data_IF_688307616696
#
_entry.id   IF_688307616696
#
_cell.length_a   1.000
_cell.length_b   1.000
_cell.length_c   1.000
_cell.angle_alpha   90.00
_cell.angle_beta   90.00
_cell.angle_gamma   90.00
#
_symmetry.space_group_name_H-M   'P 1'
#
loop_
_entity.id
_entity.type
_entity.pdbx_description
1 polymer ?
#
# COMPACT_ATOMS: atom_id res chain seq x y z
N UNK A 1 44.58 -9.65 36.49
CA UNK A 1 44.29 -8.28 36.23
C UNK A 1 44.30 -8.45 34.54
N UNK A 2 44.88 -9.09 33.42
CA UNK A 2 44.29 -8.90 31.77
C UNK A 2 43.01 -9.51 31.85
N UNK A 3 42.89 -11.25 32.43
CA UNK A 3 41.84 -11.18 31.67
C UNK A 3 40.52 -10.87 32.83
N UNK A 4 40.55 -10.22 33.99
CA UNK A 4 39.09 -9.76 34.40
C UNK A 4 38.71 -8.59 33.95
N UNK A 5 39.64 -8.01 33.15
CA UNK A 5 39.13 -6.45 32.26
C UNK A 5 38.36 -7.10 31.10
N UNK A 6 38.96 -8.39 30.30
CA UNK A 6 37.78 -9.10 29.20
C UNK A 6 36.38 -9.50 29.25
N UNK A 7 36.43 -9.88 30.60
CA UNK A 7 35.16 -10.46 30.61
C UNK A 7 34.10 -9.10 31.34
N UNK A 8 34.63 -8.11 31.90
CA UNK A 8 33.94 -7.14 32.38
C UNK A 8 33.36 -6.30 31.05
N UNK A 9 33.88 -6.14 30.00
CA UNK A 9 33.67 -5.61 28.49
C UNK A 9 32.77 -6.28 27.62
N UNK A 10 33.15 -7.74 27.73
CA UNK A 10 32.35 -8.61 27.22
C UNK A 10 30.26 -8.78 27.50
N UNK A 11 30.58 -8.29 29.22
CA UNK A 11 29.38 -8.21 29.96
C UNK A 11 28.97 -7.04 29.56
N UNK A 12 29.39 -5.69 29.51
CA UNK A 12 29.04 -4.62 29.55
C UNK A 12 28.39 -4.50 27.89
N UNK A 13 28.55 -5.76 27.00
CA UNK A 13 28.10 -5.34 25.39
C UNK A 13 26.84 -6.12 25.37
N UNK A 14 26.80 -7.67 26.33
CA UNK A 14 25.67 -8.13 26.54
C UNK A 14 24.56 -7.30 27.30
N UNK A 15 24.97 -6.93 28.85
CA UNK A 15 23.99 -6.00 29.29
C UNK A 15 23.80 -4.57 28.12
N UNK A 16 24.28 -3.52 27.51
CA UNK A 16 23.96 -2.59 26.48
C UNK A 16 22.61 -3.34 25.28
N UNK A 17 23.12 -4.69 24.70
CA UNK A 17 22.36 -5.47 23.96
C UNK A 17 21.44 -5.58 24.36
N UNK A 18 20.81 -6.31 25.52
CA UNK A 18 19.62 -6.38 26.82
C UNK A 18 18.77 -4.96 27.11
N UNK A 19 19.50 -3.51 27.14
CA UNK A 19 19.12 -2.93 27.49
C UNK A 19 18.17 -2.07 26.07
N UNK A 20 18.89 -2.28 24.76
CA UNK A 20 18.17 -2.12 24.03
C UNK A 20 17.03 -3.03 23.46
N UNK A 21 17.22 -4.45 23.69
CA UNK A 21 16.01 -5.24 23.91
C UNK A 21 14.98 -4.98 24.41
N UNK A 22 15.11 -4.26 25.86
CA UNK A 22 14.19 -4.05 26.45
C UNK A 22 13.51 -2.64 26.45
N UNK A 23 14.54 -1.78 26.11
CA UNK A 23 13.46 -0.44 25.23
C UNK A 23 12.88 -0.68 24.05
N UNK A 24 13.08 -1.69 23.49
CA UNK A 24 12.53 -1.64 21.82
C UNK A 24 11.26 -3.16 22.23
N UNK A 25 11.56 -3.81 23.19
CA UNK A 25 10.30 -4.64 23.54
C UNK A 25 8.87 -3.98 24.46
N UNK A 26 9.21 -3.01 24.19
CA UNK A 26 8.28 -2.25 24.73
C UNK A 26 7.39 -1.21 23.75
N UNK A 27 7.64 -1.27 22.39
CA UNK A 27 7.00 -0.53 21.60
C UNK A 27 5.88 -1.73 20.80
N UNK A 28 4.57 -1.54 21.60
CA UNK A 28 3.32 -2.47 21.21
C UNK A 28 2.92 -1.18 19.48
N UNK A 29 3.23 -2.13 18.72
CA UNK A 29 2.66 -1.72 17.32
C UNK A 29 3.35 -2.16 16.13
N UNK A 30 4.56 -2.89 16.21
CA UNK A 30 5.04 -3.82 14.56
C UNK A 30 3.82 -4.57 13.71
N UNK A 31 2.84 -4.02 13.11
CA UNK A 31 1.69 -4.78 12.84
C UNK A 31 1.99 -5.74 11.30
N UNK A 32 3.24 -5.35 10.72
CA UNK A 32 4.08 -6.00 9.76
C UNK A 32 4.99 -7.11 9.94
N UNK A 33 5.17 -8.55 9.48
CA UNK A 33 6.35 -9.19 8.93
C UNK A 33 7.49 -8.67 8.52
N UNK A 34 7.46 -7.54 7.58
CA UNK A 34 8.77 -6.65 6.96
C UNK A 34 9.15 -5.58 7.67
N UNK A 35 8.47 -4.87 8.73
CA UNK A 35 8.76 -4.29 9.17
C UNK A 35 9.33 -5.22 10.87
N UNK A 36 9.39 -6.51 11.08
CA UNK A 36 10.14 -7.07 11.49
C UNK A 36 11.68 -7.76 10.98
N UNK A 37 11.05 -7.72 9.91
CA UNK A 37 12.57 -8.04 8.89
C UNK A 37 13.19 -7.02 8.97
N UNK A 38 13.21 -5.81 8.46
CA UNK A 38 13.81 -4.47 8.50
C UNK A 38 14.21 -4.03 9.63
N UNK A 39 13.73 -4.56 11.03
CA UNK A 39 14.87 -4.60 12.45
C UNK A 39 15.90 -5.39 12.35
N UNK A 40 15.80 -6.70 11.95
CA UNK A 40 16.51 -7.66 12.00
C UNK A 40 17.98 -7.27 10.78
N UNK A 41 17.62 -6.61 9.85
CA UNK A 41 18.53 -6.19 8.66
C UNK A 41 19.41 -4.89 9.68
N UNK A 42 19.08 -4.09 9.95
CA UNK A 42 19.30 -3.01 10.52
C UNK A 42 20.34 -3.40 11.93
N UNK A 43 19.72 -5.06 12.70
CA UNK A 43 20.34 -5.67 13.50
C UNK A 43 21.85 -5.85 13.34
N UNK A 44 21.75 -6.87 12.05
CA UNK A 44 22.92 -8.03 11.45
C UNK A 44 23.70 -7.05 11.21
N UNK A 45 23.37 -6.12 10.37
CA UNK A 45 24.24 -4.85 9.89
C UNK A 45 25.36 -4.49 10.98
N UNK A 46 24.52 -3.96 11.92
CA UNK A 46 25.43 -3.28 13.14
C UNK A 46 26.40 -4.32 13.58
N UNK A 47 25.96 -5.46 14.19
CA UNK A 47 26.89 -6.50 14.64
C UNK A 47 27.63 -6.54 13.64
N UNK A 48 27.41 -6.63 13.11
CA UNK A 48 28.59 -6.89 11.67
C UNK A 48 29.84 -6.11 11.54
N UNK A 49 29.32 -4.84 11.29
CA UNK A 49 30.48 -3.83 11.53
C UNK A 49 31.71 -4.04 12.67
N UNK A 50 30.64 -4.26 13.90
CA UNK A 50 31.31 -4.18 15.29
C UNK A 50 32.36 -5.46 15.15
N UNK A 51 32.04 -6.48 14.54
CA UNK A 51 32.95 -7.16 14.01
C UNK A 51 34.04 -7.12 13.35
N UNK A 52 33.76 -6.60 12.45
CA UNK A 52 34.84 -6.37 11.45
C UNK A 52 36.17 -5.24 11.83
N UNK A 53 35.16 -4.51 12.80
CA UNK A 53 36.10 -3.21 13.64
C UNK A 53 37.28 -4.10 14.81
N UNK A 54 36.21 -5.07 15.14
CA UNK A 54 37.37 -5.70 16.31
C UNK A 54 38.26 -6.56 15.91
N UNK A 55 37.75 -7.54 14.90
CA UNK A 55 39.19 -7.90 13.48
C UNK A 55 40.05 -6.97 13.21
N UNK A 56 40.11 -5.78 12.74
CA UNK A 56 41.22 -4.93 12.14
C UNK A 56 42.11 -4.12 13.46
N UNK A 57 40.67 -3.95 14.73
CA UNK A 57 41.75 -3.20 15.70
C UNK A 57 42.78 -4.94 16.28
N UNK A 58 42.19 -6.09 16.41
CA UNK A 58 43.02 -7.22 16.41
C UNK A 58 44.26 -7.33 15.89
N UNK A 59 44.44 -6.93 14.91
CA UNK A 59 45.30 -7.84 13.11
C UNK A 59 46.43 -6.70 13.68
N UNK A 60 46.00 -4.76 13.34
CA UNK A 60 46.52 -4.32 13.47
C UNK A 60 47.50 -4.21 14.88
N UNK A 61 47.11 -4.60 15.80
CA UNK A 61 48.30 -4.67 17.55
C UNK A 61 49.25 -6.14 17.20
N UNK A 62 48.81 -7.14 16.32
CA UNK A 62 50.05 -8.10 16.24
C UNK A 62 51.38 -7.41 15.11
N UNK A 63 51.88 -7.10 16.13
CA UNK A 63 53.51 -6.49 15.21
C UNK A 63 54.38 -7.51 14.55
N UNK A 64 54.49 -7.36 13.31
CA UNK A 64 55.93 -8.47 12.10
C UNK A 64 56.68 -7.00 12.09
N UNK A 65 58.07 -7.77 12.75
CA UNK A 65 59.39 -6.92 13.00
C UNK A 65 59.88 -6.52 11.62
N UNK A 66 60.09 -5.93 10.57
CA UNK A 66 60.92 -5.66 9.62
C UNK A 66 59.97 -5.16 8.07
N UNK A 67 59.22 -4.27 7.78
CA UNK A 67 58.45 -3.83 6.83
C UNK A 67 58.50 -2.49 7.09
N UNK A 68 59.34 -1.26 6.48
CA UNK A 68 59.06 -0.23 6.60
C UNK A 68 57.54 0.68 6.37
N UNK A 69 57.53 1.58 6.61
CA UNK A 69 56.29 2.39 7.23
C UNK A 69 55.25 2.55 6.02
N UNK A 70 56.07 3.22 5.31
CA UNK A 70 55.38 3.34 3.65
C UNK A 70 54.80 2.18 2.82
N UNK A 71 55.66 0.49 2.98
CA UNK A 71 55.21 -0.52 2.37
C UNK A 71 54.14 -1.48 3.05
N UNK A 72 54.37 -0.96 4.41
CA UNK A 72 52.87 -1.05 5.42
C UNK A 72 51.83 -0.51 4.93
N UNK A 73 51.47 0.72 4.59
CA UNK A 73 50.63 1.11 4.07
C UNK A 73 49.21 1.08 3.12
N UNK A 74 50.45 0.82 2.01
CA UNK A 74 50.11 0.22 0.88
C UNK A 74 49.28 -0.88 0.83
N UNK A 75 50.38 -2.09 1.48
CA UNK A 75 49.65 -3.47 1.40
C UNK A 75 48.98 -3.53 1.92
N UNK A 76 48.18 -2.44 3.56
CA UNK A 76 47.09 -2.63 4.52
C UNK A 76 46.03 -2.18 3.47
N UNK A 77 45.98 -1.30 2.99
CA UNK A 77 44.96 -0.41 1.76
C UNK A 77 44.77 -1.49 0.82
N UNK A 78 45.49 -1.97 0.19
CA UNK A 78 45.66 -3.21 -0.79
C UNK A 78 44.50 -4.56 0.00
N UNK A 79 45.19 -5.01 0.69
CA UNK A 79 44.33 -5.96 1.33
C UNK A 79 42.68 -5.59 2.04
N UNK A 80 42.50 -4.15 2.51
CA UNK A 80 41.61 -3.65 3.04
C UNK A 80 40.35 -3.90 1.55
N UNK A 81 40.81 -3.22 0.87
CA UNK A 81 39.91 -3.10 -0.79
C UNK A 81 39.38 -4.34 -0.59
N UNK A 82 40.58 -5.54 -0.96
CA UNK A 82 39.98 -6.94 -1.22
C UNK A 82 39.08 -7.13 -0.16
N UNK A 83 39.42 -7.68 1.23
CA UNK A 83 38.60 -7.69 2.18
C UNK A 83 37.20 -7.20 2.25
N UNK A 84 36.96 -5.71 1.57
CA UNK A 84 35.50 -5.18 1.44
C UNK A 84 34.88 -5.13 -0.07
N UNK A 85 35.78 -6.09 -1.14
CA UNK A 85 35.25 -6.15 -1.99
C UNK A 85 34.80 -7.80 -2.04
N UNK A 86 35.53 -8.63 -1.37
CA UNK A 86 34.68 -9.72 -0.97
C UNK A 86 33.50 -10.07 -0.38
N UNK A 87 33.62 -9.19 1.05
CA UNK A 87 32.75 -9.00 1.92
C UNK A 87 31.37 -8.55 1.12
N UNK A 88 30.99 -7.71 -0.14
CA UNK A 88 30.50 -6.82 -0.82
C UNK A 88 29.95 -8.14 -2.02
N UNK A 89 30.73 -8.87 -2.15
CA UNK A 89 30.28 -9.75 -3.42
C UNK A 89 29.49 -11.18 -2.13
N UNK A 90 29.86 -11.71 -1.15
CA UNK A 90 29.45 -12.50 -0.13
C UNK A 90 27.72 -12.12 -0.05
N UNK A 91 27.82 -10.83 0.40
CA UNK A 91 26.67 -9.91 1.25
C UNK A 91 25.26 -9.97 -0.28
N UNK A 92 25.99 -9.76 -1.46
CA UNK A 92 25.31 -9.79 -2.72
C UNK A 92 25.07 -11.13 -2.78
N UNK A 93 25.58 -12.00 -3.18
CA UNK A 93 25.67 -13.60 -3.15
C UNK A 93 24.08 -14.32 -2.68
N UNK A 94 24.08 -13.44 -1.27
CA UNK A 94 23.66 -14.50 0.47
C UNK A 94 22.25 -13.63 0.15
N UNK A 95 22.25 -12.34 -0.01
CA UNK A 95 20.91 -11.39 -0.32
C UNK A 95 20.04 -11.15 -1.15
N UNK A 96 20.88 -11.11 -2.58
CA UNK A 96 19.93 -11.16 -3.42
C UNK A 96 18.98 -12.10 -4.16
N UNK A 97 19.22 -13.37 -3.37
CA UNK A 97 17.93 -14.25 -3.60
C UNK A 97 17.05 -14.16 -2.48
N UNK A 98 17.39 -13.19 -1.34
CA UNK A 98 16.41 -12.98 -0.62
C UNK A 98 15.67 -12.16 -1.15
N UNK A 99 16.26 -10.98 -1.84
CA UNK A 99 15.46 -9.71 -2.26
C UNK A 99 14.75 -10.10 -3.73
N UNK A 100 15.03 -11.01 -4.04
CA UNK A 100 14.39 -11.81 -5.41
C UNK A 100 13.53 -12.77 -5.19
N UNK A 101 13.19 -13.55 -4.19
CA UNK A 101 12.86 -14.71 -3.91
C UNK A 101 11.00 -14.46 -3.18
N UNK A 102 10.85 -12.64 -2.50
CA UNK A 102 9.69 -12.66 -1.35
C UNK A 102 8.94 -11.80 -2.01
N UNK A 103 9.33 -10.99 -2.98
CA UNK A 103 9.08 -9.73 -3.48
C UNK A 103 8.05 -10.05 -5.17
N UNK A 104 9.18 -10.61 -5.78
CA UNK A 104 9.20 -10.71 -7.24
C UNK A 104 8.07 -12.01 -7.51
N UNK A 105 7.64 -12.55 -7.22
CA UNK A 105 6.59 -13.21 -7.36
C UNK A 105 4.89 -13.15 -6.85
N UNK A 106 5.23 -11.97 -5.43
CA UNK A 106 3.84 -11.50 -5.68
C UNK A 106 3.62 -9.82 -5.89
N UNK A 107 4.80 -9.43 -6.37
CA UNK A 107 4.73 -8.07 -7.26
C UNK A 107 4.13 -8.54 -8.52
N UNK A 108 4.65 -9.72 -9.35
CA UNK A 108 4.02 -10.06 -10.58
C UNK A 108 2.67 -10.48 -10.82
N UNK A 109 2.12 -11.23 -9.74
CA UNK A 109 0.82 -11.56 -9.52
C UNK A 109 -0.44 -10.41 -9.54
N UNK A 110 0.65 -9.30 -8.82
CA UNK A 110 -0.41 -8.15 -9.04
C UNK A 110 -0.39 -7.20 -10.13
N UNK A 111 0.58 -7.59 -11.27
CA UNK A 111 0.20 -6.59 -12.12
C UNK A 111 -0.16 -7.24 -13.51
N UNK A 112 -0.94 -9.00 -12.83
CA UNK A 112 -1.56 -9.54 -14.20
C UNK A 112 -3.06 -9.06 -13.96
N UNK A 113 -3.43 -7.95 -12.87
CA UNK A 113 -5.31 -7.63 -13.17
C UNK A 113 -5.49 -7.04 -14.69
N UNK A 114 -5.96 -8.21 -15.98
CA UNK A 114 -6.00 -7.75 -17.00
C UNK A 114 -7.37 -7.10 -16.93
N UNK A 115 -7.07 -5.38 -17.20
CA UNK A 115 -8.30 -4.76 -17.77
C UNK A 115 -8.52 -4.72 -19.08
N UNK A 116 -9.98 -4.50 -18.99
CA UNK A 116 -10.53 -4.42 -20.54
C UNK A 116 -11.52 -3.02 -20.69
N UNK A 117 -11.77 -3.08 -22.11
CA UNK A 117 -12.47 -1.88 -22.33
C UNK A 117 -13.97 -2.30 -22.06
N UNK A 118 -14.99 -1.27 -21.69
CA UNK A 118 -16.62 -0.96 -22.01
C UNK A 118 -16.79 0.35 -22.62
N UNK A 119 -17.94 0.12 -23.39
CA UNK A 119 -18.36 1.37 -24.02
C UNK A 119 -19.89 1.60 -23.55
N UNK A 120 -19.71 2.59 -22.74
CA UNK A 120 -21.53 2.87 -22.82
C UNK A 120 -22.04 3.47 -24.07
N UNK A 121 -23.27 2.82 -24.36
CA UNK A 121 -24.09 3.43 -25.37
C UNK A 121 -25.31 4.93 -25.03
N UNK A 122 -24.78 4.95 -23.99
CA UNK A 122 -25.91 5.97 -23.35
C UNK A 122 -24.90 7.34 -23.95
N UNK A 123 -23.88 6.92 -23.68
CA UNK A 123 -23.21 8.91 -24.14
C UNK A 123 -22.08 8.34 -24.94
N UNK A 124 -21.79 7.23 -25.76
CA UNK A 124 -20.29 6.36 -26.04
C UNK A 124 -18.98 6.78 -25.45
N UNK A 125 -19.22 6.95 -24.34
CA UNK A 125 -18.21 7.07 -23.54
C UNK A 125 -17.10 5.91 -23.24
N UNK A 126 -16.00 5.47 -23.25
CA UNK A 126 -14.87 4.01 -22.82
C UNK A 126 -14.41 4.22 -21.49
N UNK A 127 -15.15 3.19 -20.59
CA UNK A 127 -14.63 2.89 -19.37
C UNK A 127 -13.69 1.56 -19.55
N UNK A 128 -12.62 1.66 -18.57
CA UNK A 128 -11.57 0.40 -17.87
C UNK A 128 -12.77 0.16 -17.06
N UNK A 129 -12.46 -1.92 -17.27
CA UNK A 129 -13.23 -2.44 -16.66
C UNK A 129 -12.34 -3.52 -16.03
N UNK A 130 -12.35 -3.99 -14.70
CA UNK A 130 -11.82 -5.29 -14.27
C UNK A 130 -12.29 -6.47 -13.78
N UNK A 131 -12.16 -7.49 -13.74
CA UNK A 131 -13.30 -8.84 -13.16
C UNK A 131 -12.25 -8.97 -11.77
N UNK A 132 -13.13 -9.06 -10.39
CA UNK A 132 -12.74 -9.72 -9.97
C UNK A 132 -13.82 -10.52 -9.08
N UNK A 133 -13.21 -11.54 -8.50
CA UNK A 133 -14.28 -12.37 -8.18
C UNK A 133 -15.51 -13.17 -9.04
N UNK A 134 -15.39 -13.21 -10.19
CA UNK A 134 -16.68 -13.27 -11.22
C UNK A 134 -17.12 -12.47 -11.54
N UNK A 135 -17.45 -10.98 -10.88
CA UNK A 135 -17.96 -9.70 -11.45
C UNK A 135 -16.86 -8.64 -11.80
N UNK A 136 -17.35 -8.38 -12.55
CA UNK A 136 -16.93 -6.76 -13.61
C UNK A 136 -17.34 -5.47 -13.02
N UNK A 137 -16.41 -5.05 -12.79
CA UNK A 137 -16.40 -3.94 -11.91
C UNK A 137 -15.90 -2.79 -12.77
N UNK A 138 -16.56 -1.19 -13.19
CA UNK A 138 -15.72 -0.19 -13.23
C UNK A 138 -14.28 0.36 -12.53
N UNK A 139 -13.70 0.19 -13.36
CA UNK A 139 -11.99 0.87 -12.51
C UNK A 139 -12.14 2.06 -12.59
N UNK A 140 -13.19 2.77 -13.43
CA UNK A 140 -12.93 4.28 -13.32
C UNK A 140 -14.48 4.87 -12.46
N UNK A 141 -14.83 5.94 -12.24
CA UNK A 141 -16.15 6.60 -11.70
C UNK A 141 -16.78 6.56 -13.12
N UNK A 142 -18.02 6.58 -12.91
CA UNK A 142 -19.35 6.94 -13.94
C UNK A 142 -18.93 8.16 -13.94
N UNK A 143 -19.46 8.37 -15.35
CA UNK A 143 -19.59 10.37 -15.88
C UNK A 143 -20.62 10.25 -16.85
N UNK A 144 -21.83 9.75 -16.72
CA UNK A 144 -22.77 9.86 -17.69
C UNK A 144 -23.71 10.76 -17.24
N UNK A 145 -23.94 11.95 -18.13
CA UNK A 145 -24.67 13.06 -17.44
C UNK A 145 -26.43 12.33 -18.28
N UNK A 146 -26.96 12.09 -17.21
CA UNK A 146 -28.42 11.87 -17.21
C UNK A 146 -29.05 12.96 -18.05
N UNK A 147 -30.59 12.95 -18.58
CA UNK A 147 -31.63 13.71 -18.79
C UNK A 147 -32.26 14.28 -17.74
N UNK A 148 -32.30 13.46 -16.57
CA UNK A 148 -32.98 13.79 -15.31
C UNK A 148 -32.09 13.25 -14.51
N UNK A 149 -32.50 13.48 -13.01
CA UNK A 149 -31.82 13.51 -12.18
C UNK A 149 -30.99 14.66 -10.79
N UNK A 150 -30.34 14.65 -10.23
CA UNK A 150 -29.19 14.89 -9.77
C UNK A 150 -27.87 14.98 -9.85
N UNK A 151 -27.12 15.54 -10.58
CA UNK A 151 -25.66 15.03 -10.69
C UNK A 151 -24.93 16.83 -10.93
N UNK A 152 -23.88 15.95 -10.20
CA UNK A 152 -22.55 17.59 -10.77
C UNK A 152 -21.27 16.87 -10.39
N UNK A 153 -20.70 17.85 -11.62
CA UNK A 153 -18.77 18.02 -10.91
C UNK A 153 -18.80 18.43 -9.53
N UNK A 154 -17.77 18.13 -9.43
CA UNK A 154 -16.79 18.77 -7.94
C UNK A 154 -16.55 20.20 -8.15
N UNK A 155 -17.48 20.79 -7.44
CA UNK A 155 -17.16 22.16 -7.21
C UNK A 155 -17.86 23.25 -8.18
N UNK A 156 -18.89 22.46 -9.34
CA UNK A 156 -18.99 22.82 -10.45
C UNK A 156 -18.56 22.95 -11.64
N UNK A 157 -17.17 22.29 -11.45
CA UNK A 157 -16.27 22.50 -12.16
C UNK A 157 -16.46 21.29 -13.40
N UNK A 158 -16.21 21.90 -14.83
CA UNK A 158 -16.89 20.88 -15.85
C UNK A 158 -15.38 19.70 -15.68
N UNK A 159 -14.21 20.45 -15.85
CA UNK A 159 -12.96 19.55 -15.96
C UNK A 159 -12.86 18.88 -14.52
N UNK A 160 -13.24 18.54 -13.27
CA UNK A 160 -13.55 17.47 -12.27
C UNK A 160 -14.10 16.59 -12.79
N UNK A 161 -15.62 16.49 -13.78
CA UNK A 161 -15.91 15.47 -14.21
C UNK A 161 -15.03 15.01 -14.68
N UNK A 162 -14.76 15.62 -15.88
CA UNK A 162 -13.80 14.67 -17.03
C UNK A 162 -12.96 13.64 -15.87
N UNK A 163 -11.86 14.58 -15.26
CA UNK A 163 -10.83 13.79 -14.42
C UNK A 163 -11.50 12.54 -13.42
N UNK A 164 -12.60 12.76 -12.56
CA UNK A 164 -12.90 12.36 -11.14
C UNK A 164 -14.08 11.49 -11.47
N UNK A 165 -14.50 11.75 -12.38
CA UNK A 165 -16.31 11.26 -12.68
C UNK A 165 -17.07 12.07 -12.61
N UNK A 166 -18.79 11.83 -12.06
CA UNK A 166 -19.90 12.79 -11.70
C UNK A 166 -20.05 12.11 -10.07
N UNK A 167 -20.80 13.42 -9.80
CA UNK A 167 -21.25 13.10 -8.39
C UNK A 167 -22.85 12.86 -8.66
N UNK A 168 -23.48 11.98 -8.29
CA UNK A 168 -24.97 11.78 -8.54
C UNK A 168 -25.62 11.54 -6.97
N UNK A 169 -26.82 12.06 -6.70
CA UNK A 169 -27.92 11.57 -5.31
C UNK A 169 -27.90 10.48 -5.50
N UNK A 170 -28.56 9.75 -4.38
CA UNK A 170 -28.64 7.86 -4.18
C UNK A 170 -29.60 7.91 -5.23
N UNK A 171 -31.18 8.50 -5.60
CA UNK A 171 -32.21 8.28 -6.66
C UNK A 171 -31.72 7.97 -8.02
N UNK A 172 -30.76 8.82 -8.58
CA UNK A 172 -29.82 9.11 -9.55
C UNK A 172 -29.25 7.88 -9.62
N UNK A 173 -28.50 7.53 -8.72
CA UNK A 173 -27.05 6.54 -8.86
C UNK A 173 -27.59 5.33 -8.69
N UNK A 174 -29.28 4.91 -8.89
CA UNK A 174 -29.96 3.64 -9.29
C UNK A 174 -30.05 3.28 -10.46
N UNK A 175 -30.01 4.24 -11.25
CA UNK A 175 -30.55 4.38 -12.83
C UNK A 175 -29.89 4.85 -13.59
N UNK A 176 -28.17 5.45 -13.43
CA UNK A 176 -27.58 6.01 -14.07
C UNK A 176 -26.87 4.54 -14.85
N UNK A 177 -26.57 3.12 -14.35
CA UNK A 177 -25.71 2.57 -14.43
C UNK A 177 -25.91 2.04 -15.99
N UNK A 178 -25.28 1.74 -17.25
CA UNK A 178 -25.92 1.54 -18.74
C UNK A 178 -26.35 0.16 -18.19
N UNK A 179 -27.26 0.04 -19.46
CA UNK A 179 -28.10 -1.67 -19.84
C UNK A 179 -26.90 -2.71 -19.82
N UNK A 180 -26.90 -3.80 -18.84
CA UNK A 180 -26.74 -4.89 -17.94
C UNK A 180 -25.70 -4.35 -17.46
N UNK A 181 -25.05 -3.21 -16.84
CA UNK A 181 -24.60 -2.71 -15.59
C UNK A 181 -26.08 -2.09 -14.61
N UNK A 182 -25.07 -2.19 -13.07
CA UNK A 182 -26.10 -2.17 -12.13
C UNK A 182 -24.91 -1.12 -11.09
N UNK A 183 -25.68 -0.34 -10.45
CA UNK A 183 -25.33 0.01 -8.79
C UNK A 183 -24.79 -1.22 -8.08
N UNK A 184 -23.67 -1.21 -7.52
CA UNK A 184 -23.39 -2.38 -6.58
C UNK A 184 -23.91 -2.27 -4.89
N UNK A 185 -24.49 -3.92 -5.18
CA UNK A 185 -25.26 -4.05 -3.33
C UNK A 185 -24.22 -3.91 -2.52
N UNK A 186 -24.91 -4.10 -1.34
CA UNK A 186 -24.09 -4.17 -0.19
C UNK A 186 -23.51 -5.76 0.04
N UNK A 187 -24.02 -6.42 -0.45
CA UNK A 187 -23.41 -7.79 -0.38
C UNK A 187 -22.16 -7.79 -1.62
N UNK A 188 -22.23 -7.33 -2.88
CA UNK A 188 -21.44 -7.31 -3.96
C UNK A 188 -19.83 -6.37 -3.29
N UNK A 189 -20.26 -5.37 -2.15
CA UNK A 189 -18.91 -4.91 -1.43
C UNK A 189 -18.52 -5.50 -0.50
N UNK A 190 -19.47 -5.89 0.22
CA UNK A 190 -19.05 -7.23 0.78
C UNK A 190 -18.07 -8.23 0.39
N UNK A 191 -18.49 -9.30 -1.20
CA UNK A 191 -17.80 -9.68 -1.46
C UNK A 191 -16.12 -9.34 -2.43
N UNK A 192 -16.09 -7.94 -2.66
CA UNK A 192 -15.17 -7.38 -3.11
C UNK A 192 -14.27 -7.35 -1.87
N UNK A 193 -14.41 -6.59 -0.51
CA UNK A 193 -13.89 -6.09 0.21
C UNK A 193 -13.41 -8.10 0.83
N UNK A 194 -13.93 -8.74 1.04
CA UNK A 194 -13.45 -10.33 1.48
C UNK A 194 -12.42 -10.53 0.59
N UNK A 195 -12.61 -10.50 -0.74
CA UNK A 195 -11.98 -11.10 -1.67
C UNK A 195 -10.39 -10.03 -1.96
N UNK A 196 -10.36 -8.87 -0.90
CA UNK A 196 -9.16 -8.00 -0.78
C UNK A 196 -8.51 -8.19 -0.14
N UNK A 197 -8.81 -9.08 1.01
CA UNK A 197 -8.10 -9.26 2.21
C UNK A 197 -8.78 -8.50 3.53
N UNK A 198 -10.09 -8.68 3.47
CA UNK A 198 -10.79 -8.12 4.36
C UNK A 198 -10.61 -6.16 5.08
N UNK A 199 -11.41 -6.31 5.91
CA UNK A 199 -11.53 -4.37 6.33
C UNK A 199 -10.38 -4.13 6.90
N UNK A 200 -8.89 -4.75 7.03
CA UNK A 200 -8.39 -3.71 7.43
C UNK A 200 -6.74 -3.81 6.75
N UNK A 201 -7.13 -4.22 5.31
CA UNK A 201 -5.81 -4.38 4.16
C UNK A 201 -6.80 -4.04 2.89
N UNK A 202 -8.10 -4.30 2.81
CA UNK A 202 -9.01 -4.19 1.19
C UNK A 202 -8.53 -3.01 0.79
N UNK A 203 -8.79 -1.65 1.55
CA UNK A 203 -8.94 -0.47 1.05
C UNK A 203 -7.17 0.19 0.39
N UNK A 204 -6.29 -0.45 0.20
CA UNK A 204 -4.96 -0.56 -0.16
C UNK A 204 -5.11 -1.03 -1.38
N UNK A 205 -5.34 -2.46 -1.53
CA UNK A 205 -5.71 -3.11 -2.96
C UNK A 205 -6.70 -2.77 -3.47
N UNK A 206 -8.31 -2.41 -3.15
CA UNK A 206 -8.83 -1.56 -3.72
C UNK A 206 -8.65 -0.32 -4.30
N UNK A 207 -7.82 0.11 -3.95
CA UNK A 207 -7.26 1.74 -4.79
C UNK A 207 -6.31 1.55 -6.01
N UNK A 208 -5.94 0.33 -5.91
CA UNK A 208 -4.83 0.00 -6.89
C UNK A 208 -5.67 -0.78 -8.05
N UNK A 209 -6.37 -1.81 -7.65
CA UNK A 209 -7.24 -2.63 -8.35
C UNK A 209 -8.34 -1.13 -9.76
N UNK A 210 -9.20 -0.70 -8.35
CA UNK A 210 -10.56 0.13 -9.07
C UNK A 210 -9.69 1.33 -9.01
N UNK A 211 -8.59 1.93 -9.14
CA UNK A 211 -7.91 2.92 -10.18
C UNK A 211 -8.49 4.29 -9.21
N UNK A 212 -8.37 3.85 -8.05
CA UNK A 212 -9.32 4.44 -7.07
C UNK A 212 -9.30 6.43 -6.75
N UNK A 213 -10.04 7.67 -7.67
CA UNK A 213 -10.14 8.69 -8.09
C UNK A 213 -10.67 9.37 -6.85
N UNK A 214 -9.72 10.17 -6.05
CA UNK A 214 -10.67 10.57 -4.60
C UNK A 214 -11.20 12.10 -4.98
N UNK A 215 -12.41 11.95 -5.59
CA UNK A 215 -13.44 13.38 -5.94
C UNK A 215 -13.86 14.01 -5.30
N UNK A 216 -13.92 13.31 -3.95
CA UNK A 216 -14.70 14.39 -2.68
C UNK A 216 -15.90 13.85 -2.92
N UNK A 217 -17.03 14.92 -2.11
CA UNK A 217 -18.68 14.29 -2.13
C UNK A 217 -19.07 15.88 -2.16
N UNK A 218 -20.15 16.08 -2.45
CA UNK A 218 -20.92 17.03 -2.61
C UNK A 218 -21.98 16.51 -1.49
N UNK A 219 -22.21 17.82 -0.43
CA UNK A 219 -22.96 17.91 0.66
C UNK A 219 -24.49 18.52 0.44
N UNK A 220 -25.45 17.62 1.68
CA UNK A 220 -26.87 18.40 0.88
C UNK A 220 -27.49 19.55 1.38
N UNK A 221 -26.20 20.65 1.86
CA UNK A 221 -26.38 22.45 1.44
C UNK A 221 -25.51 22.82 0.32
N UNK A 222 -25.10 22.13 -0.24
CA UNK A 222 -24.75 22.32 -1.40
C UNK A 222 -23.32 22.70 -1.51
N UNK A 223 -22.45 22.71 -0.67
CA UNK A 223 -20.87 22.41 -0.04
C UNK A 223 -20.30 21.59 -0.67
N UNK A 224 -19.19 21.65 -1.04
CA UNK A 224 -18.33 19.95 -1.54
C UNK A 224 -16.92 19.78 -0.52
N UNK A 225 -16.57 18.23 0.12
CA UNK A 225 -16.15 18.24 0.83
C UNK A 225 -14.98 17.38 0.23
N UNK A 226 -14.02 17.01 1.41
CA UNK A 226 -12.97 15.79 0.98
C UNK A 226 -12.38 15.96 -0.57
N UNK A 227 -12.04 16.60 -1.37
CA UNK A 227 -11.23 16.38 -2.84
C UNK A 227 -9.94 16.19 -2.12
N UNK A 228 -9.84 15.38 -3.43
CA UNK A 228 -8.40 14.75 -3.43
C UNK A 228 -7.82 13.91 -2.19
N UNK A 229 -9.23 13.93 -0.76
CA UNK A 229 -8.50 12.74 0.24
C UNK A 229 -9.60 11.77 0.19
N UNK A 230 -10.71 12.26 -0.10
CA UNK A 230 -11.94 10.99 0.49
C UNK A 230 -12.65 10.46 -0.80
N UNK A 231 -13.28 8.96 -1.07
CA UNK A 231 -13.69 8.77 -2.01
C UNK A 231 -14.92 7.82 -1.46
N UNK A 232 -16.41 7.88 -2.26
CA UNK A 232 -17.31 7.55 -1.33
C UNK A 232 -18.29 7.05 -2.61
N UNK A 233 -18.67 5.67 -2.44
CA UNK A 233 -19.17 5.30 -3.51
C UNK A 233 -20.82 4.76 -3.11
N UNK A 234 -21.73 4.66 -4.01
CA UNK A 234 -23.76 4.93 -3.44
C UNK A 234 -23.48 3.27 -3.77
N UNK A 235 -24.28 2.57 -3.02
CA UNK A 235 -25.21 1.29 -2.89
C UNK A 235 -26.01 1.22 -2.96
N UNK A 236 -26.84 0.43 -3.84
CA UNK A 236 -28.03 -0.26 -4.01
C UNK A 236 -28.84 -0.30 -3.14
N UNK A 237 -28.64 -0.74 -2.34
CA UNK A 237 -28.77 -1.31 -0.25
C UNK A 237 -29.46 0.13 0.08
N UNK A 238 -31.02 0.16 0.35
CA UNK A 238 -31.12 1.40 0.94
C UNK A 238 -30.98 0.92 2.47
N UNK A 239 -30.64 2.56 3.55
CA UNK A 239 -30.30 1.97 5.09
C UNK A 239 -32.15 2.08 5.43
N UNK A 240 -32.68 3.41 4.76
CA UNK A 240 -33.86 3.60 5.48
C UNK A 240 -34.46 4.79 4.41
N UNK A 241 -35.63 5.37 4.71
CA UNK A 241 -36.34 6.43 3.97
C UNK A 241 -35.22 7.49 3.29
N UNK A 242 -34.41 7.81 4.61
CA UNK A 242 -34.25 9.15 4.52
C UNK A 242 -32.55 8.91 3.99
N UNK A 243 -31.49 7.75 4.62
CA UNK A 243 -30.40 7.67 4.47
C UNK A 243 -30.33 6.13 3.33
N UNK A 244 -29.01 6.40 2.47
CA UNK A 244 -28.59 5.34 1.60
C UNK A 244 -27.10 5.08 1.92
N UNK A 245 -27.03 3.51 1.83
CA UNK A 245 -25.65 3.01 2.51
C UNK A 245 -24.58 3.54 1.24
N UNK A 246 -23.39 3.38 1.52
CA UNK A 246 -22.39 4.53 0.76
C UNK A 246 -20.73 3.61 1.49
N UNK A 247 -19.84 3.27 0.59
CA UNK A 247 -18.58 2.57 0.92
C UNK A 247 -17.36 3.90 0.68
N UNK A 248 -16.64 3.91 1.72
CA UNK A 248 -15.56 5.20 1.59
C UNK A 248 -14.50 4.59 1.79
N UNK A 249 -13.28 5.19 1.05
CA UNK A 249 -12.02 5.04 1.10
C UNK A 249 -11.11 6.31 1.28
N UNK A 250 -10.72 6.75 2.40
CA UNK A 250 -9.52 7.60 2.38
C UNK A 250 -8.18 7.04 1.99
N UNK A 251 -7.40 8.52 1.09
CA UNK A 251 -5.93 8.69 0.25
C UNK A 251 -5.47 7.54 1.48
N UNK A 252 -4.96 8.04 2.54
CA UNK A 252 -3.97 8.17 3.49
C UNK A 252 -3.93 6.47 4.15
N UNK A 253 -5.55 6.33 4.78
CA UNK A 253 -5.55 4.96 5.65
C UNK A 253 -5.89 3.70 4.64
N UNK A 254 -5.44 2.35 4.73
CA UNK A 254 -6.05 1.15 3.95
C UNK A 254 -7.51 0.69 4.24
N UNK A 255 -8.43 1.56 5.14
CA UNK A 255 -9.61 1.08 5.61
C UNK A 255 -10.57 0.70 4.16
N UNK A 256 -11.67 0.17 4.11
CA UNK A 256 -12.63 0.30 3.21
C UNK A 256 -13.70 -0.28 3.97
N UNK A 257 -14.27 0.24 4.30
CA UNK A 257 -15.69 0.10 5.32
C UNK A 257 -16.93 0.91 4.87
N UNK A 258 -17.92 0.36 5.06
CA UNK A 258 -19.32 0.55 5.35
C UNK A 258 -19.45 1.80 6.04
N UNK A 259 -20.89 3.17 5.48
CA UNK A 259 -20.68 3.97 5.83
C UNK A 259 -22.48 4.27 5.81
N UNK A 260 -22.65 5.29 5.58
CA UNK A 260 -24.40 6.11 5.77
C UNK A 260 -24.39 7.46 5.03
N UNK A 261 -25.26 7.36 4.32
CA UNK A 261 -25.04 9.25 4.24
C UNK A 261 -26.75 9.63 3.57
N UNK A 262 -27.73 10.85 3.81
CA UNK A 262 -28.45 11.39 3.37
C UNK A 262 -28.69 11.03 1.65
N UNK A 263 -29.76 10.64 1.31
CA UNK A 263 -29.48 10.20 0.19
C UNK A 263 -29.72 11.43 -1.29
N UNK A 264 -29.66 12.42 -0.93
CA UNK A 264 -30.09 14.10 -1.24
C UNK A 264 -27.98 14.36 -1.02
N UNK A 265 -27.67 13.76 -0.69
CA UNK A 265 -25.81 13.77 -0.68
C UNK A 265 -25.20 13.27 -2.57
N UNK A 266 -24.42 14.19 -2.93
CA UNK A 266 -24.14 13.62 -4.20
C UNK A 266 -22.63 13.18 -4.29
N UNK A 267 -21.69 11.66 -4.41
CA UNK A 267 -21.22 10.87 -4.37
C UNK A 267 -20.99 10.11 -5.91
N UNK A 268 -19.95 9.37 -6.06
CA UNK A 268 -19.47 8.59 -7.29
C UNK A 268 -20.33 7.47 -7.14
N UNK A 269 -20.97 6.88 -8.74
CA UNK A 269 -21.25 5.26 -8.76
C UNK A 269 -20.47 4.96 -9.49
N UNK A 270 -20.30 3.42 -9.11
CA UNK A 270 -19.17 2.45 -9.88
C UNK A 270 -19.69 1.39 -9.73
N UNK A 271 -20.44 1.11 -11.53
CA UNK A 271 -20.92 0.52 -12.11
C UNK A 271 -20.69 -1.11 -12.15
N UNK A 272 -20.89 -1.94 -11.49
CA UNK A 272 -20.76 -3.48 -11.89
C UNK A 272 -21.83 -4.15 -12.83
N UNK A 273 -20.99 -5.35 -13.03
CA UNK A 273 -21.90 -6.41 -13.92
C UNK A 273 -21.59 -8.04 -13.22
N UNK A 274 -22.55 -8.51 -13.03
CA UNK A 274 -22.52 -9.86 -12.32
C UNK A 274 -22.85 -10.83 -13.60
N UNK A 275 -21.18 -11.92 -14.29
CA UNK A 275 -21.49 -12.26 -14.57
C UNK A 275 -22.57 -14.12 -13.59
N UNK A 276 -23.25 -14.03 -14.28
CA UNK A 276 -23.86 -15.18 -13.56
C UNK A 276 -23.14 -16.82 -14.54
N UNK A 277 -22.81 -17.24 -13.38
CA UNK A 277 -22.03 -18.55 -13.40
C UNK A 277 -23.01 -19.46 -13.89
N UNK A 278 -22.92 -19.61 -15.34
CA UNK A 278 -23.77 -21.01 -16.01
C UNK A 278 -23.60 -22.02 -15.52
#
# INVERSE_FOLDING_TARGET
MKDEFKLKYLENIVYVAAIIFSIYSGIDGLSSAIDFLNFKLSLYSSIFLLIVWGAIYHYTKKKKPGISIEGKTEYIIGLRNKFHLSMIAIFLALWLPVLISADYSSILSRNDKQYSSFRDNNDNKKYETVTINGSTWMAQNLNYNPEKGVDYCYDDIPANCDSYGRLYDWKTALDVCPGGWQLPSDKDFDQLIAYLGGTGGAGAEAKAILRVLFSGMGEVDGTFSNFGIGEYYWCSTEKNQDWGICYQLNKINSSFHKSQLPKEAQISVRCIKITAMH
#
